data_IF_998072233438
#
_entry.id   IF_998072233438
#
_cell.length_a   1.000
_cell.length_b   1.000
_cell.length_c   1.000
_cell.angle_alpha   90.00
_cell.angle_beta   90.00
_cell.angle_gamma   90.00
#
_symmetry.space_group_name_H-M   'P 1'
#
loop_
_entity.id
_entity.type
_entity.pdbx_description
1 polymer ?
#
# COMPACT_ATOMS: atom_id res chain seq x y z
N UNK A 1 1.45 13.54 -3.84
CA UNK A 1 3.00 12.32 -3.21
C UNK A 1 2.49 11.90 -2.46
N UNK A 2 2.65 10.72 -2.16
CA UNK A 2 2.30 9.64 -1.36
C UNK A 2 3.54 9.76 -0.10
N UNK A 3 3.78 10.46 0.34
CA UNK A 3 4.64 10.78 1.22
C UNK A 3 6.22 9.33 1.02
N UNK A 4 6.41 8.61 1.89
CA UNK A 4 7.69 8.12 1.96
C UNK A 4 7.59 7.26 0.30
N UNK A 5 6.82 6.55 0.17
CA UNK A 5 6.73 5.60 -1.10
C UNK A 5 7.41 6.15 -2.06
N UNK A 6 7.11 7.69 -2.05
CA UNK A 6 7.12 8.72 -2.95
C UNK A 6 6.20 8.92 -4.06
N UNK A 7 5.98 8.86 -5.40
CA UNK A 7 5.02 9.61 -6.15
C UNK A 7 4.75 8.37 -7.11
N UNK A 8 3.33 7.71 -7.04
CA UNK A 8 3.08 6.96 -7.21
C UNK A 8 2.49 7.12 -8.70
N UNK A 9 2.32 6.63 -9.67
CA UNK A 9 1.55 6.60 -11.61
C UNK A 9 0.29 6.58 -11.06
N UNK A 10 -1.03 7.44 -10.97
CA UNK A 10 -2.47 7.48 -11.16
C UNK A 10 -3.42 7.25 -13.09
N UNK A 11 -4.17 6.58 -13.15
CA UNK A 11 -4.90 6.84 -14.27
C UNK A 11 -6.05 7.48 -14.49
N UNK A 12 -6.37 8.46 -14.77
CA UNK A 12 -7.67 9.29 -14.70
C UNK A 12 -8.67 9.37 -15.93
N UNK A 13 -9.82 8.94 -15.68
CA UNK A 13 -10.45 9.23 -16.58
C UNK A 13 -10.69 10.51 -17.29
N UNK A 14 -10.51 11.04 -18.73
CA UNK A 14 -10.36 12.31 -19.47
C UNK A 14 -11.96 12.49 -19.85
N UNK A 15 -13.02 13.44 -19.60
CA UNK A 15 -14.11 13.95 -20.15
C UNK A 15 -13.78 15.52 -21.18
N UNK A 16 -14.64 14.88 -22.10
CA UNK A 16 -14.02 15.96 -22.98
C UNK A 16 -15.55 17.20 -22.81
N UNK A 17 -15.48 18.40 -22.69
CA UNK A 17 -16.26 19.59 -22.50
C UNK A 17 -16.10 20.63 -22.91
N UNK A 18 -16.43 21.56 -24.39
CA UNK A 18 -16.27 22.87 -24.74
C UNK A 18 -15.10 22.91 -25.84
N UNK A 19 -14.54 21.07 -25.81
CA UNK A 19 -12.78 21.41 -26.84
C UNK A 19 -12.22 21.40 -26.00
N UNK A 20 -12.07 21.32 -24.47
CA UNK A 20 -11.05 20.94 -23.40
C UNK A 20 -11.18 19.76 -22.54
N UNK A 21 -10.14 19.29 -22.12
CA UNK A 21 -10.29 18.01 -21.61
C UNK A 21 -10.06 18.16 -20.20
N UNK A 22 -11.05 17.29 -19.33
CA UNK A 22 -11.45 17.78 -17.99
C UNK A 22 -11.05 16.28 -17.60
N UNK A 23 -10.45 16.40 -16.14
CA UNK A 23 -10.28 14.93 -15.15
C UNK A 23 -11.57 14.65 -14.40
N UNK A 24 -11.78 13.45 -14.76
CA UNK A 24 -13.10 12.98 -14.02
C UNK A 24 -14.11 12.61 -15.10
N UNK A 25 -15.23 11.94 -14.47
CA UNK A 25 -16.35 11.69 -15.30
C UNK A 25 -17.69 12.94 -15.98
N UNK A 26 -18.27 12.25 -17.18
CA UNK A 26 -19.16 13.74 -16.95
C UNK A 26 -19.96 14.26 -16.11
N UNK A 27 -20.61 13.16 -15.16
CA UNK A 27 -21.36 14.27 -13.90
C UNK A 27 -20.48 14.23 -12.72
N UNK A 28 -19.09 14.48 -13.18
CA UNK A 28 -18.17 14.81 -11.60
C UNK A 28 -16.82 15.34 -12.07
N UNK A 29 -17.08 15.85 -12.80
CA UNK A 29 -15.98 16.87 -13.42
C UNK A 29 -14.86 17.45 -12.22
N UNK A 30 -13.44 17.51 -12.62
CA UNK A 30 -12.33 17.88 -12.09
C UNK A 30 -12.56 17.07 -10.28
N UNK A 31 -12.76 15.80 -10.90
CA UNK A 31 -12.80 14.62 -9.49
C UNK A 31 -12.18 13.34 -10.22
N UNK A 32 -11.07 12.80 -10.21
CA UNK A 32 -10.94 11.83 -11.19
C UNK A 32 -11.50 10.59 -9.28
N UNK A 33 -12.41 9.34 -9.74
CA UNK A 33 -12.80 8.02 -9.64
C UNK A 33 -11.35 7.84 -8.90
N UNK A 34 -11.55 7.10 -7.48
CA UNK A 34 -10.63 5.95 -6.81
C UNK A 34 -9.73 5.09 -7.80
N UNK A 35 -11.56 4.33 -8.01
CA UNK A 35 -11.12 2.65 -9.12
C UNK A 35 -12.30 3.39 -9.95
N UNK A 36 -11.53 2.69 -11.49
CA UNK A 36 -12.43 2.72 -12.63
C UNK A 36 -11.96 1.94 -13.33
N UNK A 37 -12.58 1.89 -14.46
CA UNK A 37 -12.67 0.68 -15.60
C UNK A 37 -11.21 0.43 -16.45
N UNK A 38 -10.38 -0.29 -16.74
CA UNK A 38 -9.24 -0.02 -17.25
C UNK A 38 -9.86 0.61 -19.28
N UNK A 39 -9.13 1.42 -19.45
CA UNK A 39 -9.04 1.50 -21.02
C UNK A 39 -9.04 0.40 -21.38
N UNK A 40 -10.24 0.44 -22.78
CA UNK A 40 -9.89 -0.81 -23.50
C UNK A 40 -8.95 -0.89 -24.53
N UNK A 41 -7.77 -1.56 -24.27
CA UNK A 41 -6.63 -1.59 -24.99
C UNK A 41 -6.77 -2.36 -26.32
N UNK A 42 -8.07 -3.46 -26.89
CA UNK A 42 -8.24 -4.30 -27.34
C UNK A 42 -7.63 -5.68 -27.23
N UNK A 43 -7.10 -6.15 -25.38
CA UNK A 43 -6.08 -6.78 -25.01
C UNK A 43 -6.91 -6.89 -23.63
N UNK A 44 -6.65 -8.87 -23.20
CA UNK A 44 -6.99 -8.95 -22.06
C UNK A 44 -5.86 -9.48 -21.53
N UNK A 45 -5.10 -9.27 -20.34
CA UNK A 45 -4.51 -9.73 -19.55
C UNK A 45 -4.88 -9.64 -18.27
N UNK A 46 -4.52 -10.76 -17.49
CA UNK A 46 -4.51 -10.83 -15.92
C UNK A 46 -3.61 -9.90 -15.45
N UNK A 47 -4.15 -9.35 -14.17
CA UNK A 47 -3.33 -8.35 -13.09
C UNK A 47 -2.43 -9.15 -12.47
N UNK A 48 -0.85 -8.46 -12.93
CA UNK A 48 0.15 -9.06 -12.70
C UNK A 48 1.48 -7.95 -12.14
N UNK A 49 2.21 -8.32 -11.23
CA UNK A 49 3.11 -7.35 -10.60
C UNK A 49 3.72 -6.87 -11.44
N UNK A 50 4.22 -5.75 -11.81
CA UNK A 50 5.22 -5.18 -12.85
C UNK A 50 6.34 -5.57 -13.36
N UNK A 51 6.87 -6.14 -12.28
CA UNK A 51 8.66 -6.83 -12.09
C UNK A 51 8.42 -7.95 -10.53
N UNK A 52 9.28 -9.12 -10.95
CA UNK A 52 9.51 -9.56 -9.94
C UNK A 52 11.25 -9.32 -8.61
N UNK A 53 10.88 -8.71 -7.56
CA UNK A 53 11.72 -8.41 -6.76
C UNK A 53 12.10 -9.05 -6.37
N UNK A 54 12.23 -10.22 -6.46
CA UNK A 54 12.64 -11.43 -5.12
C UNK A 54 14.00 -11.29 -6.20
N UNK A 55 15.55 -11.66 -5.79
CA UNK A 55 16.90 -12.41 -6.38
C UNK A 55 17.26 -12.77 -5.51
N UNK A 56 17.60 -13.99 -6.17
CA UNK A 56 18.51 -15.27 -5.39
C UNK A 56 20.37 -14.80 -5.96
N UNK A 57 20.44 -13.93 -6.88
CA UNK A 57 21.25 -13.64 -7.50
C UNK A 57 22.55 -14.67 -7.98
N UNK A 58 21.91 -15.73 -8.43
CA UNK A 58 22.15 -16.82 -9.26
C UNK A 58 22.41 -16.71 -10.76
N UNK A 59 21.60 -15.98 -11.84
CA UNK A 59 22.05 -15.10 -12.78
C UNK A 59 23.29 -14.54 -12.77
N UNK A 60 23.77 -14.41 -14.28
CA UNK A 60 24.78 -13.43 -14.92
C UNK A 60 24.87 -12.16 -15.02
N UNK A 61 23.36 -11.44 -14.37
CA UNK A 61 23.11 -9.99 -14.76
C UNK A 61 22.71 -9.73 -13.77
N UNK A 62 21.98 -8.69 -12.59
CA UNK A 62 21.20 -8.63 -12.02
C UNK A 62 19.81 -7.93 -12.53
N UNK A 63 18.94 -8.30 -12.06
CA UNK A 63 17.62 -8.08 -12.24
C UNK A 63 16.95 -6.48 -12.39
N UNK A 64 16.44 -6.31 -13.48
CA UNK A 64 16.22 -5.36 -13.83
C UNK A 64 15.13 -3.91 -12.75
N UNK A 65 14.66 -4.71 -11.77
CA UNK A 65 14.73 -3.67 -10.57
C UNK A 65 15.73 -2.99 -10.10
N UNK A 66 16.75 -3.45 -10.20
CA UNK A 66 17.99 -2.97 -8.98
C UNK A 66 18.57 -1.62 -9.88
N UNK A 67 19.05 -0.87 -8.64
CA UNK A 67 19.72 0.65 -9.34
C UNK A 67 20.80 0.55 -8.14
N UNK A 68 21.84 1.18 -8.77
CA UNK A 68 22.85 1.56 -7.88
C UNK A 68 22.20 3.13 -7.58
N UNK A 69 23.16 3.35 -6.24
CA UNK A 69 22.98 4.75 -5.63
C UNK A 69 24.23 5.30 -6.40
N UNK A 70 23.93 6.08 -7.04
CA UNK A 70 24.96 7.13 -8.31
C UNK A 70 25.56 6.13 -9.51
N UNK A 71 26.74 5.91 -9.59
CA UNK A 71 27.45 5.45 -10.50
C UNK A 71 28.53 4.06 -10.17
N UNK A 72 28.17 2.94 -10.16
CA UNK A 72 28.78 1.97 -9.41
C UNK A 72 30.86 1.90 -9.68
N UNK A 73 31.68 1.12 -9.00
CA UNK A 73 32.75 0.53 -9.30
C UNK A 73 32.42 -0.67 -9.83
N UNK A 74 32.75 -0.76 -11.23
CA UNK A 74 32.34 -2.28 -11.62
C UNK A 74 33.12 -3.09 -11.43
N UNK A 75 34.14 -3.22 -10.98
CA UNK A 75 35.23 -4.42 -10.40
C UNK A 75 35.39 -4.49 -8.86
N UNK A 76 34.55 -3.73 -8.24
CA UNK A 76 34.09 -3.65 -7.13
C UNK A 76 32.76 -4.28 -6.74
N UNK A 77 31.78 -4.99 -7.37
CA UNK A 77 30.94 -5.96 -7.28
C UNK A 77 30.61 -7.12 -8.07
N UNK A 78 30.38 -8.20 -7.65
CA UNK A 78 30.38 -9.50 -8.39
C UNK A 78 29.10 -10.29 -8.33
N UNK A 79 28.50 -11.16 -9.24
CA UNK A 79 27.79 -12.50 -9.22
C UNK A 79 28.38 -13.27 -9.31
N UNK A 80 29.81 -13.32 -10.16
CA UNK A 80 30.38 -14.41 -10.23
C UNK A 80 31.50 -14.80 -9.76
N UNK A 81 32.52 -14.14 -8.73
CA UNK A 81 33.23 -14.65 -7.80
C UNK A 81 32.73 -15.89 -6.91
N UNK A 82 31.04 -15.41 -6.63
CA UNK A 82 30.94 -16.63 -5.75
C UNK A 82 29.62 -16.95 -6.55
N UNK A 83 28.90 -17.96 -7.20
CA UNK A 83 27.97 -17.81 -7.98
C UNK A 83 26.78 -18.13 -7.32
N UNK A 84 25.60 -17.49 -7.11
CA UNK A 84 24.54 -17.38 -5.90
C UNK A 84 24.45 -16.54 -5.11
N UNK A 85 25.84 -15.51 -5.58
CA UNK A 85 26.10 -14.33 -4.26
C UNK A 85 26.01 -12.83 -4.61
N UNK A 86 25.01 -12.05 -4.53
CA UNK A 86 25.79 -10.80 -4.88
C UNK A 86 27.23 -10.50 -3.84
N UNK A 87 28.41 -10.24 -4.21
CA UNK A 87 29.26 -9.98 -3.33
C UNK A 87 29.48 -8.45 -3.49
N UNK A 88 29.70 -7.65 -2.66
CA UNK A 88 30.40 -6.19 -2.37
C UNK A 88 31.49 -5.86 -2.06
N UNK A 89 32.22 -5.20 -2.64
CA UNK A 89 33.66 -4.75 -2.06
C UNK A 89 33.99 -3.53 -1.40
N UNK A 90 34.12 -3.80 0.47
CA UNK A 90 34.18 -2.46 0.69
C UNK A 90 35.54 -1.10 0.41
N UNK A 91 34.41 -0.39 -0.09
CA UNK A 91 35.46 0.64 -0.13
C UNK A 91 35.06 1.99 0.55
N UNK A 92 36.43 2.82 0.73
CA UNK A 92 36.61 3.85 1.29
C UNK A 92 35.50 4.73 1.76
N UNK A 93 34.29 4.67 2.52
CA UNK A 93 33.68 6.33 2.94
C UNK A 93 32.98 6.29 4.44
N UNK A 94 33.21 7.55 4.66
CA UNK A 94 32.75 8.15 6.08
C UNK A 94 31.61 7.69 6.66
N UNK A 95 30.65 7.15 6.39
CA UNK A 95 29.15 6.67 6.05
C UNK A 95 28.56 6.16 5.08
N UNK A 96 27.46 5.65 5.58
CA UNK A 96 26.70 4.94 4.96
C UNK A 96 26.15 6.08 3.15
N UNK A 97 25.62 7.28 3.86
CA UNK A 97 25.41 8.23 2.34
C UNK A 97 26.82 8.73 1.73
N UNK A 98 27.34 8.30 2.14
CA UNK A 98 28.57 8.31 1.18
C UNK A 98 29.55 7.28 0.70
N UNK A 99 28.74 5.41 0.47
CA UNK A 99 29.45 4.43 0.50
C UNK A 99 28.91 4.17 -1.34
N UNK A 100 29.64 4.01 -2.17
CA UNK A 100 29.86 3.65 -3.21
C UNK A 100 28.99 2.16 -3.44
N UNK A 101 28.82 2.02 -4.13
CA UNK A 101 27.92 0.59 -4.85
C UNK A 101 27.00 0.21 -3.71
N UNK A 102 25.96 1.20 -3.37
CA UNK A 102 24.90 0.54 -2.46
C UNK A 102 23.88 0.18 -3.66
N UNK A 103 23.19 -0.88 -3.65
CA UNK A 103 22.31 -1.51 -4.76
C UNK A 103 20.92 -1.09 -3.93
N UNK A 104 19.97 -0.55 -4.93
CA UNK A 104 19.04 -0.15 -4.36
C UNK A 104 17.91 -0.69 -5.03
N UNK A 105 16.78 -1.18 -4.63
CA UNK A 105 15.19 -1.69 -5.07
C UNK A 105 14.50 0.00 -4.49
N UNK A 106 12.98 -0.01 -5.07
CA UNK A 106 12.11 1.57 -4.71
C UNK A 106 11.53 0.08 -3.05
N UNK A 107 10.85 1.16 -2.34
CA UNK A 107 10.33 0.72 -1.43
C UNK A 107 8.70 0.18 -2.05
N UNK A 108 7.79 -0.54 -1.45
CA UNK A 108 6.79 -0.77 -2.31
C UNK A 108 5.26 -1.12 -1.20
N UNK A 109 4.56 -0.11 -1.82
CA UNK A 109 3.31 0.30 -0.75
C UNK A 109 2.44 -0.59 -1.01
N UNK A 110 1.36 -0.51 0.20
CA UNK A 110 1.38 -0.14 1.21
C UNK A 110 2.25 -0.54 2.08
N UNK A 111 2.72 -1.71 2.15
CA UNK A 111 3.20 -2.20 2.90
C UNK A 111 4.35 -3.37 2.43
N UNK A 112 6.07 -3.17 2.65
CA UNK A 112 6.12 -4.04 2.34
C UNK A 112 7.32 -5.03 3.15
N UNK A 113 8.16 -5.59 3.46
CA UNK A 113 9.34 -6.54 3.87
C UNK A 113 10.14 -6.69 3.21
N UNK A 114 11.52 -6.42 3.20
CA UNK A 114 12.65 -6.63 2.41
C UNK A 114 13.53 -7.86 3.24
N UNK A 115 13.92 -8.69 2.97
CA UNK A 115 14.67 -9.58 3.76
C UNK A 115 15.66 -9.82 2.85
N UNK A 116 17.22 -10.07 3.61
CA UNK A 116 18.21 -10.48 3.13
C UNK A 116 18.92 -11.69 3.80
N UNK A 117 19.88 -12.25 3.43
CA UNK A 117 21.24 -12.96 4.32
C UNK A 117 22.67 -12.25 3.82
N UNK A 118 22.97 -12.24 5.15
CA UNK A 118 24.43 -11.36 4.77
C UNK A 118 25.68 -12.28 5.59
N UNK A 119 26.34 -12.74 4.65
CA UNK A 119 27.54 -13.61 5.02
C UNK A 119 29.02 -12.32 5.29
N UNK A 120 28.93 -11.70 6.63
CA UNK A 120 29.85 -11.27 6.75
C UNK A 120 31.20 -11.75 7.25
N UNK A 121 31.55 -12.87 6.60
CA UNK A 121 32.65 -13.79 7.34
C UNK A 121 34.21 -12.92 6.78
N UNK A 122 34.18 -12.55 5.45
CA UNK A 122 35.54 -11.55 4.94
C UNK A 122 35.35 -10.45 4.97
N UNK A 123 34.41 -9.61 6.11
CA UNK A 123 34.61 -8.24 6.24
C UNK A 123 36.04 -8.00 7.20
N UNK A 124 36.69 -6.81 7.09
CA UNK A 124 38.24 -6.44 7.36
C UNK A 124 37.45 -5.57 8.77
N UNK A 125 38.63 -5.29 9.47
CA UNK A 125 38.38 -4.25 10.36
C UNK A 125 38.07 -3.00 9.93
N UNK A 126 37.48 -2.02 10.46
CA UNK A 126 36.47 -1.26 9.61
C UNK A 126 35.19 -1.58 8.83
N UNK A 127 34.84 -2.39 8.46
CA UNK A 127 33.72 -2.45 7.36
C UNK A 127 32.56 -3.23 8.25
N UNK A 128 31.84 -1.70 7.23
CA UNK A 128 30.07 -2.28 7.83
C UNK A 128 29.29 -2.71 6.22
N UNK A 129 28.48 -3.43 6.44
CA UNK A 129 28.08 -3.95 5.17
C UNK A 129 26.50 -3.95 5.71
N UNK A 130 25.22 -4.03 5.38
CA UNK A 130 24.14 -4.32 5.82
C UNK A 130 22.91 -4.46 4.99
N UNK A 131 21.68 -4.30 5.38
CA UNK A 131 20.49 -3.70 5.16
C UNK A 131 19.58 -1.91 5.17
N UNK A 132 19.64 -1.07 4.16
CA UNK A 132 19.64 -0.16 5.07
C UNK A 132 18.23 0.99 4.23
N UNK A 133 16.87 1.60 4.73
CA UNK A 133 16.24 2.19 4.40
C UNK A 133 17.31 3.62 3.83
N UNK A 134 17.11 3.52 2.44
CA UNK A 134 17.53 4.60 1.89
C UNK A 134 16.42 5.78 1.47
N UNK A 135 17.16 6.88 2.27
CA UNK A 135 16.64 8.06 2.82
C UNK A 135 17.66 9.74 2.92
N UNK A 136 16.92 10.68 3.18
CA UNK A 136 17.66 11.41 4.14
C UNK A 136 16.45 11.86 5.20
N UNK A 137 16.64 11.39 6.13
CA UNK A 137 17.74 11.02 6.73
C UNK A 137 17.88 9.35 6.44
N UNK A 138 18.63 8.59 6.65
CA UNK A 138 18.31 6.59 6.50
C UNK A 138 18.46 6.13 7.87
N UNK A 139 18.08 4.96 7.76
CA UNK A 139 18.57 3.95 8.94
C UNK A 139 18.84 2.66 8.49
N UNK A 140 19.59 2.01 8.93
CA UNK A 140 20.27 1.09 8.75
C UNK A 140 20.31 -0.51 9.86
N UNK A 141 20.50 -1.58 9.46
CA UNK A 141 20.92 -2.30 10.31
C UNK A 141 22.11 -3.35 9.28
N UNK A 142 23.20 -4.15 10.06
CA UNK A 142 24.01 -4.78 9.47
C UNK A 142 24.93 -5.23 10.17
N UNK A 143 26.00 -5.76 9.97
CA UNK A 143 27.07 -6.54 10.57
C UNK A 143 28.41 -4.98 10.69
N UNK A 144 29.19 -5.05 11.14
CA UNK A 144 30.94 -4.33 10.98
C UNK A 144 31.43 -5.33 12.02
N UNK A 145 33.10 -5.42 11.59
CA UNK A 145 33.92 -5.77 11.33
C UNK A 145 34.83 -4.82 12.41
N UNK A 146 35.23 -5.17 13.98
CA UNK A 146 36.19 -4.20 14.68
C UNK A 146 37.10 -5.14 14.86
N UNK A 147 38.21 -4.27 14.97
CA UNK A 147 39.66 -5.02 15.46
C UNK A 147 39.39 -6.27 16.53
N UNK A 148 38.15 -5.69 17.57
CA UNK A 148 37.67 -7.05 18.20
C UNK A 148 37.14 -8.60 18.30
N UNK A 149 36.55 -8.37 17.28
CA UNK A 149 35.36 -9.27 16.31
C UNK A 149 34.24 -8.82 15.30
N UNK A 150 33.26 -9.31 15.68
CA UNK A 150 32.28 -8.98 15.05
C UNK A 150 30.86 -7.91 15.95
N UNK A 151 30.34 -7.28 15.22
CA UNK A 151 29.59 -6.73 16.28
C UNK A 151 27.77 -6.36 15.14
N UNK A 152 26.89 -6.71 15.53
CA UNK A 152 25.90 -6.26 14.84
C UNK A 152 25.49 -5.10 15.31
N UNK A 153 25.01 -4.38 14.17
CA UNK A 153 24.88 -2.53 14.92
C UNK A 153 23.40 -2.22 13.99
N UNK A 154 22.80 -1.39 14.43
CA UNK A 154 22.01 -0.30 13.96
C UNK A 154 22.19 0.81 14.61
N UNK A 155 21.74 1.80 12.83
CA UNK A 155 21.67 3.06 13.19
C UNK A 155 20.74 4.03 12.38
N UNK A 156 19.88 4.53 13.18
CA UNK A 156 18.89 5.70 12.87
C UNK A 156 19.87 6.93 12.84
N UNK A 157 19.51 8.05 11.64
CA UNK A 157 20.94 8.90 11.55
C UNK A 157 19.37 10.08 11.90
N UNK A 158 17.96 9.89 11.91
CA UNK A 158 17.23 11.03 12.37
C UNK A 158 17.13 10.93 13.90
N UNK A 159 17.22 9.94 14.89
CA UNK A 159 16.95 10.15 15.86
C UNK A 159 18.37 9.97 17.12
N UNK A 160 19.63 10.39 15.73
CA UNK A 160 21.17 9.86 16.71
C UNK A 160 20.99 8.67 17.03
N UNK A 161 20.40 7.54 16.53
CA UNK A 161 20.33 6.97 17.63
C UNK A 161 21.91 5.47 16.97
N UNK A 162 22.67 5.34 17.82
CA UNK A 162 23.17 3.53 17.38
C UNK A 162 23.18 2.82 18.14
N UNK A 163 22.87 1.46 17.97
CA UNK A 163 23.16 0.19 18.81
C UNK A 163 24.05 -0.83 18.48
N UNK A 164 24.95 -1.31 19.14
CA UNK A 164 26.07 -2.09 18.98
C UNK A 164 25.75 -3.47 19.93
N UNK A 165 25.79 -5.09 19.39
CA UNK A 165 25.60 -5.88 20.55
C UNK A 165 27.28 -7.18 19.56
N UNK A 166 27.72 -7.45 20.41
CA UNK A 166 28.47 -8.21 20.16
C UNK A 166 28.19 -9.71 19.53
N UNK A 167 29.04 -10.25 18.72
CA UNK A 167 28.20 -11.57 18.15
C UNK A 167 29.91 -12.44 17.48
N UNK A 168 29.34 -13.79 17.87
CA UNK A 168 30.40 -14.18 16.68
C UNK A 168 29.80 -15.14 15.73
N UNK A 169 28.85 -14.54 15.79
CA UNK A 169 28.15 -15.02 14.21
C UNK A 169 28.56 -14.24 13.11
N UNK A 170 29.11 -14.70 11.78
CA UNK A 170 29.16 -13.96 10.51
C UNK A 170 28.04 -14.25 9.50
N UNK A 171 27.32 -14.98 9.89
CA UNK A 171 25.49 -15.16 8.59
C UNK A 171 24.72 -14.32 9.65
N UNK A 172 24.23 -13.88 9.21
CA UNK A 172 23.25 -12.87 9.58
C UNK A 172 21.48 -13.01 8.39
N UNK A 173 20.64 -12.85 8.65
CA UNK A 173 19.18 -12.49 8.24
C UNK A 173 19.20 -11.30 8.60
N UNK A 174 18.97 -10.20 7.98
CA UNK A 174 18.95 -8.42 7.79
C UNK A 174 17.20 -8.27 7.33
N UNK A 175 16.12 -8.08 8.14
CA UNK A 175 15.15 -7.63 7.53
C UNK A 175 14.66 -5.64 8.00
N UNK A 176 13.70 -5.72 6.93
CA UNK A 176 12.97 -4.14 6.62
C UNK A 176 11.76 -3.90 6.45
N UNK A 177 10.82 -3.98 7.76
CA UNK A 177 9.17 -3.73 7.32
C UNK A 177 8.78 -2.59 7.30
N UNK A 178 8.27 -1.85 6.32
CA UNK A 178 7.70 -0.42 6.22
C UNK A 178 6.29 -0.42 5.39
N UNK A 179 6.06 0.20 6.77
CA UNK A 179 4.65 0.77 6.58
C UNK A 179 4.17 1.95 6.39
N UNK A 180 3.86 2.40 4.52
CA UNK A 180 3.94 3.41 4.01
C UNK A 180 2.58 4.75 3.91
N UNK A 181 1.74 3.40 4.47
CA UNK A 181 0.38 4.80 5.17
C UNK A 181 0.54 5.30 6.40
N UNK A 182 1.30 4.72 7.32
CA UNK A 182 1.65 5.60 8.52
C UNK A 182 2.83 6.13 8.72
N UNK A 183 4.11 5.78 7.35
CA UNK A 183 5.64 6.31 6.97
C UNK A 183 6.33 6.17 8.11
N UNK A 184 6.00 4.25 8.38
CA UNK A 184 7.05 3.69 9.54
C UNK A 184 7.42 2.41 9.10
N UNK A 185 8.55 2.50 9.57
CA UNK A 185 9.85 1.37 9.26
C UNK A 185 10.41 1.15 10.34
N UNK A 186 10.41 -0.29 10.84
CA UNK A 186 11.16 -1.03 11.47
C UNK A 186 12.39 -2.24 10.81
N UNK A 187 13.57 -2.07 11.77
CA UNK A 187 14.62 -3.03 11.33
C UNK A 187 14.44 -4.14 12.35
N UNK A 188 15.21 -5.38 12.01
CA UNK A 188 15.41 -6.38 12.68
C UNK A 188 16.36 -7.50 11.92
N UNK A 189 16.74 -8.42 12.77
CA UNK A 189 17.65 -9.45 12.10
C UNK A 189 17.14 -10.38 12.96
N UNK A 190 17.90 -11.70 12.27
CA UNK A 190 17.95 -13.22 12.56
C UNK A 190 19.40 -13.74 12.40
N UNK A 191 19.73 -14.79 13.63
CA UNK A 191 20.74 -15.43 13.24
C UNK A 191 20.64 -17.17 12.92
N UNK A 192 19.38 -17.41 12.52
CA UNK A 192 18.51 -19.01 12.69
C UNK A 192 17.88 -18.65 10.78
N UNK A 193 17.69 -17.21 10.40
CA UNK A 193 16.80 -17.62 9.36
C UNK A 193 15.20 -17.11 9.43
N UNK A 194 15.24 -17.56 11.03
CA UNK A 194 13.14 -17.83 11.29
C UNK A 194 12.84 -17.09 12.16
N UNK A 195 13.55 -16.66 13.09
CA UNK A 195 13.33 -15.95 14.63
C UNK A 195 13.78 -14.72 14.55
N UNK A 196 13.10 -13.36 13.95
CA UNK A 196 13.65 -11.76 13.63
C UNK A 196 13.52 -11.07 15.12
N UNK A 197 14.83 -10.51 15.78
CA UNK A 197 14.74 -9.66 16.49
C UNK A 197 14.56 -8.35 16.09
N UNK A 198 13.79 -7.43 16.83
CA UNK A 198 13.57 -6.15 16.52
C UNK A 198 14.77 -5.38 17.27
N UNK A 199 15.54 -4.49 16.63
CA UNK A 199 16.42 -3.80 16.62
C UNK A 199 16.42 -1.86 16.92
N UNK A 200 16.27 -1.37 17.59
CA UNK A 200 15.71 0.06 17.62
C UNK A 200 14.59 0.46 18.10
N UNK A 201 13.96 1.55 17.32
CA UNK A 201 12.59 2.08 17.33
C UNK A 201 11.53 2.10 16.13
N UNK A 202 10.97 2.61 16.57
CA UNK A 202 9.63 2.86 15.43
C UNK A 202 10.96 3.76 14.26
N UNK A 203 11.25 3.95 12.85
CA UNK A 203 11.60 4.62 12.27
C UNK A 203 10.37 5.26 11.70
N UNK A 204 10.76 6.90 11.49
CA UNK A 204 9.77 8.05 11.00
C UNK A 204 10.50 7.85 9.80
N UNK A 205 10.03 7.39 8.36
CA UNK A 205 10.52 6.80 6.69
C UNK A 205 10.15 8.49 6.27
N UNK A 206 11.43 9.06 5.76
CA UNK A 206 11.05 10.46 5.39
C UNK A 206 10.51 10.62 4.05
N UNK A 207 9.99 11.67 3.68
CA UNK A 207 10.31 12.33 2.15
C UNK A 207 10.35 13.58 2.06
N UNK A 208 11.41 14.21 0.75
CA UNK A 208 12.01 15.20 1.12
C UNK A 208 12.38 15.53 -0.08
N UNK A 209 12.93 17.13 -0.23
CA UNK A 209 12.91 17.53 -2.28
C UNK A 209 14.47 17.76 -2.40
N UNK A 210 15.27 17.41 -0.99
CA UNK A 210 16.66 17.32 -1.43
C UNK A 210 16.95 16.13 -2.30
N UNK A 211 16.66 14.62 -1.94
CA UNK A 211 16.70 13.74 -3.14
C UNK A 211 15.55 13.08 -3.45
N UNK A 212 14.04 13.72 -3.77
CA UNK A 212 13.09 14.11 -4.57
C UNK A 212 12.44 12.52 -4.72
N UNK A 213 12.87 11.52 -4.06
CA UNK A 213 12.71 9.98 -3.77
C UNK A 213 12.52 9.45 -2.54
N UNK A 214 11.12 8.16 -2.96
CA UNK A 214 10.46 7.61 -1.86
C UNK A 214 11.64 7.06 -1.28
N UNK A 215 11.69 6.16 -0.09
CA UNK A 215 12.43 5.42 0.62
C UNK A 215 12.51 4.11 -0.28
N UNK A 216 14.12 3.82 -0.21
CA UNK A 216 14.86 2.46 -1.17
C UNK A 216 15.29 1.67 -0.36
N UNK A 217 14.62 0.51 -0.14
CA UNK A 217 16.08 -0.83 0.45
C UNK A 217 17.17 -0.54 -0.35
N UNK A 218 18.16 -1.04 0.75
CA UNK A 218 19.85 -1.23 -0.39
C UNK A 218 20.67 -1.58 0.53
N UNK A 219 21.29 -2.37 -0.19
CA UNK A 219 22.17 -3.79 0.18
C UNK A 219 23.42 -2.98 0.13
N UNK A 220 24.71 -2.85 1.20
CA UNK A 220 26.17 -1.96 1.04
C UNK A 220 26.89 -2.82 1.95
N UNK A 221 28.41 -2.26 1.35
CA UNK A 221 29.38 -2.65 1.95
C UNK A 221 30.18 -1.29 1.80
N UNK A 222 31.22 -0.70 3.09
CA UNK A 222 32.24 0.04 3.05
C UNK A 222 32.71 0.28 4.00
N UNK A 223 34.13 0.74 4.12
CA UNK A 223 34.94 0.96 5.26
C UNK A 223 35.14 2.23 5.82
N UNK A 224 35.08 1.99 6.74
CA UNK A 224 35.46 3.56 7.84
C UNK A 224 36.31 3.97 8.44
N UNK A 225 37.47 3.13 7.85
CA UNK A 225 38.84 3.81 7.91
C UNK A 225 39.78 4.33 7.30
N UNK A 226 38.93 4.45 5.96
CA UNK A 226 39.40 5.23 4.60
C UNK A 226 40.68 4.42 3.83
N UNK A 227 40.10 3.33 3.72
CA UNK A 227 40.85 2.34 2.86
C UNK A 227 39.98 1.43 2.22
N UNK A 228 40.17 0.66 1.27
CA UNK A 228 39.36 -0.69 1.26
C UNK A 228 39.42 -1.87 2.57
N UNK A 229 38.76 -2.77 2.47
CA UNK A 229 38.31 -3.51 3.03
C UNK A 229 38.16 -5.03 2.27
N UNK A 230 37.64 -6.01 2.90
CA UNK A 230 37.03 -7.30 2.49
C UNK A 230 35.89 -7.16 1.66
N UNK A 231 35.04 -7.91 1.91
CA UNK A 231 34.15 -8.16 1.07
C UNK A 231 32.58 -8.88 2.12
N UNK A 232 31.14 -8.32 1.40
CA UNK A 232 30.38 -8.87 1.74
C UNK A 232 29.20 -10.08 0.91
N UNK A 233 29.16 -11.02 1.18
CA UNK A 233 28.62 -11.62 0.41
C UNK A 233 26.80 -11.44 0.55
N UNK A 234 26.06 -11.42 -0.27
CA UNK A 234 24.69 -11.76 -0.04
C UNK A 234 24.20 -12.66 -1.07
N UNK A 235 23.02 -13.93 -0.19
CA UNK A 235 22.60 -14.81 -1.16
C UNK A 235 21.26 -14.08 -1.66
N UNK A 236 20.17 -13.89 -1.58
CA UNK A 236 19.15 -13.74 -1.74
C UNK A 236 18.41 -12.43 -1.33
N UNK A 237 17.15 -11.30 -1.95
CA UNK A 237 17.15 -10.97 -1.28
C UNK A 237 15.12 -10.83 -2.10
N UNK A 238 14.41 -10.86 -0.75
CA UNK A 238 13.23 -11.28 -0.68
C UNK A 238 12.26 -9.79 -0.26
N UNK A 239 10.93 -9.73 -1.28
CA UNK A 239 10.35 -8.50 -0.81
C UNK A 239 8.89 -9.16 -0.35
N UNK A 240 8.27 -9.15 0.69
CA UNK A 240 6.94 -9.48 0.73
C UNK A 240 5.97 -8.67 0.92
N UNK A 241 5.28 -8.60 0.25
CA UNK A 241 4.11 -7.60 0.31
C UNK A 241 2.82 -8.45 0.57
N UNK A 242 2.47 -8.10 2.02
CA UNK A 242 1.13 -8.71 2.64
C UNK A 242 0.08 -7.61 2.61
N UNK A 243 0.23 -6.76 1.70
CA UNK A 243 -0.94 -5.97 1.36
C UNK A 243 -1.21 -5.50 -0.21
N UNK A 244 -0.64 -6.39 -0.99
CA UNK A 244 -0.49 -6.53 -2.38
C UNK A 244 -2.06 -6.25 -3.01
N UNK A 245 -3.06 -7.44 -2.04
CA UNK A 245 -4.30 -7.03 -2.46
C UNK A 245 -5.14 -6.05 -2.14
N UNK A 246 -4.71 -4.90 -1.27
CA UNK A 246 -5.17 -4.33 -0.31
C UNK A 246 -5.91 -5.23 0.93
N UNK A 247 -6.71 -4.42 2.12
CA UNK A 247 -7.28 -5.21 3.30
C UNK A 247 -8.52 -5.59 3.36
N UNK A 248 -9.56 -5.02 2.09
CA UNK A 248 -10.70 -5.89 1.73
C UNK A 248 -10.90 -7.00 0.97
N UNK A 249 -11.30 -7.88 1.44
CA UNK A 249 -11.42 -9.22 0.57
C UNK A 249 -11.97 -9.36 -0.75
N UNK A 250 -12.30 -8.05 -0.93
CA UNK A 250 -12.80 -8.12 -2.57
C UNK A 250 -14.16 -7.26 -2.82
N UNK A 251 -14.97 -7.60 -3.38
CA UNK A 251 -16.34 -7.15 -3.81
C UNK A 251 -17.29 -8.57 -3.47
N UNK A 252 -18.12 -8.40 -2.30
CA UNK A 252 -19.00 -9.36 -1.92
C UNK A 252 -20.30 -10.17 -2.81
N UNK A 253 -19.64 -10.03 -3.91
CA UNK A 253 -20.75 -10.94 -4.62
C UNK A 253 -21.84 -11.89 -4.14
N UNK A 254 -23.20 -11.57 -4.43
CA UNK A 254 -23.72 -12.97 -3.60
C UNK A 254 -24.42 -12.51 -2.50
N UNK A 255 -23.48 -12.34 -1.63
CA UNK A 255 -23.34 -11.79 -0.13
C UNK A 255 -24.63 -10.50 -0.23
N UNK A 256 -25.43 -11.20 1.40
CA UNK A 256 -26.07 -10.12 2.16
C UNK A 256 -25.08 -9.33 3.31
N UNK A 257 -25.36 -7.71 3.23
CA UNK A 257 -24.82 -6.90 3.77
C UNK A 257 -25.09 -5.64 4.50
N UNK A 258 -24.81 -5.57 6.00
CA UNK A 258 -25.08 -3.91 6.56
C UNK A 258 -24.63 -3.40 6.02
N UNK A 259 -24.39 -1.69 5.44
CA UNK A 259 -23.91 -0.44 5.62
C UNK A 259 -24.06 0.23 6.02
N UNK A 260 -22.87 0.75 7.00
CA UNK A 260 -22.85 1.61 8.13
C UNK A 260 -21.76 2.70 7.83
N UNK A 261 -22.40 4.11 7.62
CA UNK A 261 -21.65 5.50 7.71
C UNK A 261 -20.69 5.21 8.90
N UNK A 262 -19.15 5.73 8.19
CA UNK A 262 -18.17 5.86 8.55
C UNK A 262 -18.26 7.17 9.55
N UNK A 263 -18.97 7.84 8.95
CA UNK A 263 -18.65 9.37 9.77
C UNK A 263 -19.71 9.30 11.08
N UNK A 264 -20.88 8.53 11.12
CA UNK A 264 -21.82 8.54 12.69
C UNK A 264 -22.13 7.46 12.84
N UNK A 265 -21.48 6.29 12.35
CA UNK A 265 -21.75 4.83 12.32
C UNK A 265 -23.54 4.64 12.21
N UNK A 266 -24.26 5.45 11.70
CA UNK A 266 -25.87 5.20 11.17
C UNK A 266 -25.79 4.02 10.27
N UNK A 267 -26.81 3.18 10.85
CA UNK A 267 -26.91 2.04 9.65
C UNK A 267 -27.95 2.34 8.27
N UNK A 268 -27.79 2.24 7.30
CA UNK A 268 -28.58 1.98 6.32
C UNK A 268 -29.61 1.37 5.88
N UNK A 269 -31.16 1.74 6.24
CA UNK A 269 -32.59 0.95 6.03
C UNK A 269 -33.45 1.10 4.96
N UNK A 270 -33.98 0.39 4.33
CA UNK A 270 -34.51 0.66 3.67
C UNK A 270 -35.77 1.16 4.31
N UNK A 271 -36.58 2.42 4.62
CA UNK A 271 -37.38 3.28 4.86
C UNK A 271 -38.22 3.39 3.60
N UNK A 272 -39.49 2.91 3.69
CA UNK A 272 -40.79 2.89 3.33
C UNK A 272 -40.09 3.62 1.46
N UNK A 273 -39.34 2.39 1.03
CA UNK A 273 -38.96 2.57 -0.22
C UNK A 273 -37.27 3.67 -0.40
N UNK A 274 -37.14 4.25 0.82
CA UNK A 274 -36.31 5.26 0.53
C UNK A 274 -34.97 4.88 1.42
N UNK A 275 -33.28 4.64 0.51
CA UNK A 275 -32.70 4.74 2.15
C UNK A 275 -32.46 5.59 2.54
N UNK A 276 -32.62 5.21 4.13
CA UNK A 276 -32.26 5.85 5.18
C UNK A 276 -31.23 5.88 6.15
N UNK A 277 -30.13 6.58 6.48
CA UNK A 277 -29.62 5.95 8.05
C UNK A 277 -30.27 6.14 9.28
N UNK A 278 -30.23 5.29 9.86
CA UNK A 278 -31.13 5.38 11.84
C UNK A 278 -29.56 5.05 12.33
N UNK A 279 -29.85 5.39 13.55
CA UNK A 279 -29.20 5.42 14.94
C UNK A 279 -28.69 3.73 14.93
N UNK A 280 -27.93 3.18 15.65
CA UNK A 280 -27.35 1.78 16.01
C UNK A 280 -28.50 1.25 17.06
N UNK A 281 -29.15 2.11 17.66
CA UNK A 281 -30.05 1.74 18.72
C UNK A 281 -31.38 2.09 18.34
N UNK A 282 -31.60 2.82 17.14
CA UNK A 282 -33.27 2.38 16.33
C UNK A 282 -33.95 1.23 16.32
N UNK A 283 -34.55 0.58 16.66
CA UNK A 283 -35.69 0.00 16.33
C UNK A 283 -36.08 -0.53 14.70
N UNK A 284 -35.28 0.09 13.97
CA UNK A 284 -35.08 0.36 12.20
C UNK A 284 -33.90 -0.44 12.21
N UNK A 285 -32.68 -0.50 13.03
CA UNK A 285 -31.05 -0.83 12.89
C UNK A 285 -31.23 -2.19 12.66
N UNK A 286 -31.84 -3.15 12.76
CA UNK A 286 -32.23 -4.54 12.97
C UNK A 286 -33.29 -5.12 11.58
N UNK A 287 -32.88 -6.69 11.10
CA UNK A 287 -33.41 -7.39 10.22
C UNK A 287 -33.52 -6.63 8.91
N UNK A 288 -34.74 -7.33 8.49
CA UNK A 288 -34.72 -7.60 6.74
C UNK A 288 -34.32 -5.91 5.74
N UNK A 289 -34.71 -5.03 6.28
CA UNK A 289 -35.10 -3.75 6.36
C UNK A 289 -33.70 -2.82 5.97
N UNK A 290 -32.85 -3.66 6.95
CA UNK A 290 -31.07 -3.12 6.42
C UNK A 290 -30.21 -3.53 6.22
N UNK A 291 -30.51 -5.17 5.35
CA UNK A 291 -29.92 -6.17 4.61
C UNK A 291 -29.94 -5.78 3.33
N UNK A 292 -29.16 -5.71 2.47
CA UNK A 292 -28.79 -5.42 1.10
C UNK A 292 -27.76 -6.90 0.57
N UNK A 293 -28.29 -7.38 -0.54
CA UNK A 293 -27.59 -8.78 -1.01
C UNK A 293 -27.06 -7.65 -2.08
N UNK A 294 -25.89 -7.80 -2.53
CA UNK A 294 -24.75 -7.13 -3.42
C UNK A 294 -24.73 -8.08 -4.63
N UNK A 295 -25.47 -7.86 -5.85
CA UNK A 295 -25.64 -8.43 -6.68
C UNK A 295 -24.56 -8.24 -8.03
N UNK A 296 -23.84 -8.96 -9.04
CA UNK A 296 -22.94 -8.58 -9.63
C UNK A 296 -23.56 -7.82 -11.08
N UNK A 297 -22.39 -6.79 -11.33
CA UNK A 297 -23.02 -6.14 -13.01
C UNK A 297 -21.88 -6.26 -13.95
N UNK A 298 -20.37 -6.66 -13.23
CA UNK A 298 -19.36 -6.77 -14.25
C UNK A 298 -18.58 -5.55 -13.63
N UNK A 299 -17.05 -5.87 -14.32
CA UNK A 299 -15.95 -4.58 -13.98
C UNK A 299 -16.25 -4.15 -12.82
N UNK A 300 -16.39 -5.08 -11.35
CA UNK A 300 -16.61 -4.57 -10.25
C UNK A 300 -17.59 -3.63 -10.17
N UNK A 301 -18.61 -3.75 -10.83
CA UNK A 301 -19.91 -2.99 -10.03
C UNK A 301 -21.16 -3.73 -9.61
N UNK A 302 -21.75 -3.41 -8.96
CA UNK A 302 -23.02 -3.83 -8.29
C UNK A 302 -24.10 -3.39 -8.23
N UNK A 303 -25.20 -4.17 -8.28
CA UNK A 303 -26.19 -3.54 -7.90
C UNK A 303 -26.64 -3.89 -6.12
N UNK A 304 -27.39 -3.02 -5.48
CA UNK A 304 -28.01 -3.50 -4.17
C UNK A 304 -29.73 -3.95 -3.98
N UNK A 305 -29.92 -4.77 -3.54
CA UNK A 305 -31.12 -5.50 -3.59
C UNK A 305 -31.57 -5.56 -1.92
N UNK A 306 -32.62 -4.93 -2.25
CA UNK A 306 -33.25 -4.76 -0.37
C UNK A 306 -33.59 -6.26 -0.09
N UNK A 307 -33.03 -7.15 0.84
CA UNK A 307 -34.07 -8.53 1.29
C UNK A 307 -35.33 -8.02 1.95
N UNK A 308 -35.58 -7.23 2.25
CA UNK A 308 -37.34 -6.97 2.55
C UNK A 308 -38.28 -7.41 1.23
N UNK A 309 -37.70 -6.26 0.67
CA UNK A 309 -39.01 -5.91 -0.36
C UNK A 309 -38.13 -6.45 -2.19
N UNK A 310 -37.33 -7.25 -2.16
CA UNK A 310 -36.31 -7.51 -3.47
C UNK A 310 -36.06 -6.67 -4.50
N UNK A 311 -36.31 -5.17 -4.27
CA UNK A 311 -36.06 -4.01 -4.98
C UNK A 311 -34.52 -3.40 -4.93
N UNK A 312 -34.68 -2.89 -6.21
CA UNK A 312 -33.14 -2.40 -6.19
C UNK A 312 -33.36 -0.84 -5.84
N UNK A 313 -31.89 -0.53 -5.20
CA UNK A 313 -30.92 1.05 -4.88
C UNK A 313 -30.88 1.18 -6.42
N UNK A 314 -31.94 2.35 -6.07
CA UNK A 314 -32.09 3.21 -7.72
C UNK A 314 -31.93 4.23 -7.22
N UNK A 315 -30.93 5.34 -8.21
CA UNK A 315 -30.66 6.97 -8.55
C UNK A 315 -31.80 7.33 -9.44
N UNK A 316 -32.40 8.64 -9.27
CA UNK A 316 -33.03 9.17 -9.77
C UNK A 316 -33.11 10.97 -10.05
N UNK A 317 -33.17 11.27 -10.93
CA UNK A 317 -33.05 12.71 -10.63
C UNK A 317 -32.07 13.28 -10.80
N UNK A 318 -31.24 14.36 -10.03
CA UNK A 318 -29.54 14.77 -10.17
C UNK A 318 -29.42 14.09 -9.02
N UNK A 319 -30.09 12.90 -8.54
CA UNK A 319 -29.52 11.73 -6.84
C UNK A 319 -29.15 13.00 -6.00
N UNK A 320 -30.45 14.09 -5.97
CA UNK A 320 -30.91 14.81 -4.62
C UNK A 320 -30.99 13.73 -3.18
N UNK A 321 -31.28 14.60 -2.20
CA UNK A 321 -32.20 13.89 -0.83
C UNK A 321 -33.70 13.51 -1.33
N UNK A 322 -33.90 12.23 -1.24
CA UNK A 322 -35.42 11.01 -1.35
C UNK A 322 -34.97 11.04 -3.19
N UNK A 323 -34.26 11.03 -3.74
CA UNK A 323 -34.12 10.49 -4.73
C UNK A 323 -32.99 9.22 -5.04
N UNK A 324 -32.73 8.59 -3.81
CA UNK A 324 -32.40 7.48 -4.02
C UNK A 324 -33.43 6.61 -3.37
N UNK A 325 -34.03 5.64 -4.13
CA UNK A 325 -35.36 5.26 -4.12
C UNK A 325 -34.88 3.36 -3.92
N UNK A 326 -35.93 3.04 -3.72
CA UNK A 326 -35.53 1.34 -3.71
C UNK A 326 -37.09 0.86 -4.53
N UNK A 327 -36.48 0.42 -5.80
CA UNK A 327 -37.59 0.44 -6.79
C UNK A 327 -37.78 -1.24 -7.15
N UNK A 328 -38.78 -1.60 -7.59
CA UNK A 328 -39.29 -3.28 -7.55
C UNK A 328 -38.37 -3.92 -8.65
N UNK A 329 -38.11 -3.06 -10.02
CA UNK A 329 -37.03 -3.67 -11.29
C UNK A 329 -35.30 -2.59 -10.98
N UNK A 330 -35.01 -3.68 -11.55
CA UNK A 330 -33.58 -3.17 -11.78
C UNK A 330 -33.37 -2.48 -12.56
N UNK A 331 -33.15 -0.65 -12.81
CA UNK A 331 -33.30 -0.12 -13.81
C UNK A 331 -31.66 0.50 -14.44
N UNK A 332 -31.37 -0.19 -14.88
CA UNK A 332 -29.70 -0.66 -15.55
C UNK A 332 -28.90 0.12 -14.31
N UNK A 333 -28.32 1.25 -15.21
CA UNK A 333 -27.55 2.35 -15.09
C UNK A 333 -27.89 3.11 -13.54
N UNK A 334 -28.83 3.41 -13.51
CA UNK A 334 -30.11 4.12 -12.42
C UNK A 334 -29.83 3.05 -11.12
N UNK A 335 -29.82 1.97 -10.98
CA UNK A 335 -29.29 0.68 -10.48
C UNK A 335 -28.30 0.44 -9.84
N UNK A 336 -27.11 0.82 -10.69
CA UNK A 336 -25.92 0.12 -10.70
C UNK A 336 -24.84 1.47 -10.10
N UNK A 337 -23.79 0.93 -9.12
CA UNK A 337 -23.04 1.79 -8.64
C UNK A 337 -21.83 0.48 -8.94
N UNK A 338 -20.50 1.62 -9.16
CA UNK A 338 -19.29 1.09 -9.24
C UNK A 338 -18.74 0.88 -7.61
N UNK A 339 -18.38 -0.24 -7.09
CA UNK A 339 -17.72 -0.22 -5.92
C UNK A 339 -16.34 0.21 -5.58
N UNK A 340 -16.31 1.09 -4.96
CA UNK A 340 -14.40 1.52 -4.77
C UNK A 340 -13.84 1.02 -3.55
N UNK A 341 -13.04 0.30 -3.19
CA UNK A 341 -12.04 0.37 -2.28
C UNK A 341 -11.34 1.73 -1.79
N UNK A 342 -11.78 1.91 -0.63
CA UNK A 342 -10.86 2.72 0.16
C UNK A 342 -9.12 2.13 0.62
N UNK A 343 -9.22 0.91 0.62
CA UNK A 343 -7.63 0.20 0.88
C UNK A 343 -7.85 0.08 2.38
N UNK A 344 -8.77 0.55 3.24
CA UNK A 344 -8.60 0.62 4.77
C UNK A 344 -10.10 -0.33 5.21
N UNK A 345 -10.26 -1.23 4.70
CA UNK A 345 -11.79 -2.12 4.81
C UNK A 345 -12.92 -1.04 3.96
N UNK A 346 -13.11 -0.09 4.30
CA UNK A 346 -14.32 1.24 3.71
C UNK A 346 -14.48 1.01 2.39
N UNK A 347 -15.40 1.71 1.88
CA UNK A 347 -16.03 1.40 0.36
C UNK A 347 -16.59 3.20 0.21
N UNK A 348 -16.57 3.41 -1.35
CA UNK A 348 -17.49 4.32 -1.72
C UNK A 348 -18.37 3.37 -2.76
N UNK A 349 -19.77 4.00 -2.57
CA UNK A 349 -20.67 3.45 -4.33
C UNK A 349 -20.58 4.56 -5.14
N UNK A 350 -20.03 4.46 -5.72
CA UNK A 350 -20.69 5.78 -7.55
C UNK A 350 -21.59 5.37 -7.88
N UNK A 351 -22.72 6.27 -7.97
CA UNK A 351 -23.58 5.89 -8.92
C UNK A 351 -23.23 5.58 -10.39
N UNK A 352 -23.88 5.28 -10.76
CA UNK A 352 -23.56 5.34 -13.00
C UNK A 352 -24.31 5.84 -13.56
N UNK A 353 -24.95 6.13 -12.89
CA UNK A 353 -26.42 7.62 -13.21
C UNK A 353 -25.99 8.94 -12.78
N UNK A 354 -25.20 8.89 -11.83
CA UNK A 354 -24.74 10.75 -11.80
C UNK A 354 -23.55 10.97 -11.74
N UNK A 355 -23.08 9.77 -11.68
CA UNK A 355 -21.07 9.61 -11.25
C UNK A 355 -21.20 10.36 -10.28
N UNK A 356 -21.80 10.24 -9.39
CA UNK A 356 -21.18 11.22 -7.37
C UNK A 356 -21.62 9.51 -7.16
N UNK A 357 -21.52 10.09 -5.65
CA UNK A 357 -21.49 8.86 -4.67
C UNK A 357 -22.60 9.08 -3.68
N UNK A 358 -22.80 7.80 -3.60
CA UNK A 358 -24.09 7.59 -2.11
C UNK A 358 -23.49 8.39 -0.98
N UNK A 359 -24.66 9.11 -0.33
CA UNK A 359 -24.27 10.18 0.48
C UNK A 359 -25.71 9.78 1.95
N UNK A 360 -24.61 9.86 2.97
CA UNK A 360 -25.37 10.39 4.36
C UNK A 360 -24.77 11.53 4.99
N UNK A 361 -25.85 12.60 5.34
CA UNK A 361 -25.68 13.87 6.18
C UNK A 361 -25.39 13.30 7.48
N UNK A 362 -24.58 13.35 8.09
CA UNK A 362 -24.10 12.75 9.10
C UNK A 362 -24.33 13.71 9.96
N UNK A 363 -25.18 13.11 11.01
CA UNK A 363 -26.32 13.53 12.32
C UNK A 363 -27.35 14.23 12.02
N UNK A 364 -27.81 14.48 11.06
CA UNK A 364 -28.94 14.84 9.96
C UNK A 364 -30.21 13.68 10.03
N UNK A 365 -30.05 12.52 9.98
CA UNK A 365 -31.26 11.57 10.04
C UNK A 365 -31.77 11.66 8.46
N UNK A 366 -31.44 12.25 8.14
CA UNK A 366 -32.29 12.50 6.19
C UNK A 366 -32.18 11.37 5.68
N UNK A 367 -32.78 11.58 4.34
CA UNK A 367 -33.00 10.40 3.53
C UNK A 367 -31.36 10.28 2.58
N UNK A 368 -31.02 9.14 2.16
CA UNK A 368 -29.73 9.41 1.66
C UNK A 368 -29.99 10.17 0.08
N UNK A 369 -28.92 10.99 -0.36
CA UNK A 369 -28.89 11.00 -1.99
C UNK A 369 -27.64 10.38 -2.32
N UNK A 370 -27.50 10.48 -3.50
CA UNK A 370 -25.95 10.39 -4.29
C UNK A 370 -25.25 11.32 -4.88
N UNK A 371 -25.13 12.45 -4.50
CA UNK A 371 -24.65 13.93 -5.29
C UNK A 371 -23.48 14.01 -4.95
N UNK A 372 -22.71 13.20 -3.74
CA UNK A 372 -21.69 13.74 -3.19
C UNK A 372 -20.31 13.68 -4.37
N UNK A 373 -19.34 14.46 -4.62
CA UNK A 373 -18.26 14.31 -5.34
C UNK A 373 -17.44 13.52 -4.90
N UNK A 374 -17.24 12.92 -3.37
CA UNK A 374 -16.10 11.93 -2.74
C UNK A 374 -16.48 12.43 -1.93
N UNK A 375 -15.13 11.31 -1.32
CA UNK A 375 -14.41 11.50 0.02
C UNK A 375 -14.01 12.98 0.26
N UNK A 376 -14.24 13.15 2.01
CA UNK A 376 -13.09 14.31 2.21
C UNK A 376 -12.01 13.54 2.90
N UNK A 377 -11.16 14.52 3.08
CA UNK A 377 -9.58 13.38 4.00
C UNK A 377 -9.66 13.17 4.95
N UNK A 378 -10.45 13.26 5.89
CA UNK A 378 -10.88 12.45 6.78
C UNK A 378 -11.47 11.48 6.41
N UNK A 379 -12.11 11.04 5.62
CA UNK A 379 -13.13 10.20 5.31
C UNK A 379 -14.79 10.23 5.92
N UNK A 380 -14.67 11.01 6.92
CA UNK A 380 -15.73 11.44 7.77
C UNK A 380 -17.01 12.39 7.13
N UNK A 381 -16.93 12.68 5.75
CA UNK A 381 -17.81 13.57 5.25
C UNK A 381 -18.98 13.04 5.20
N UNK A 382 -19.45 12.12 4.58
CA UNK A 382 -20.71 10.94 4.87
C UNK A 382 -20.95 10.14 3.51
N UNK A 383 -20.21 10.25 2.76
CA UNK A 383 -19.74 9.40 0.78
C UNK A 383 -18.84 7.98 1.43
N UNK A 384 -18.18 7.98 2.32
CA UNK A 384 -17.63 6.20 3.19
C UNK A 384 -18.36 5.50 3.63
N UNK A 385 -18.16 4.32 4.03
CA UNK A 385 -19.26 3.11 4.23
C UNK A 385 -18.55 1.93 5.04
N UNK A 386 -19.04 1.64 6.02
CA UNK A 386 -18.29 0.20 6.63
C UNK A 386 -19.40 -0.84 6.05
N UNK A 387 -19.24 -1.96 5.83
CA UNK A 387 -19.76 -2.85 5.47
C UNK A 387 -19.76 -4.63 7.21
N UNK A 388 -20.89 -4.89 6.92
CA UNK A 388 -20.93 -6.23 8.07
C UNK A 388 -21.51 -7.50 6.98
N UNK A 389 -21.04 -8.75 6.60
CA UNK A 389 -21.85 -9.86 6.13
C UNK A 389 -22.68 -10.59 6.60
N UNK A 390 -23.82 -10.72 6.77
CA UNK A 390 -25.34 -10.71 7.35
C UNK A 390 -24.72 -12.66 7.78
N UNK A 391 -24.53 -13.20 8.94
CA UNK A 391 -24.55 -14.95 8.84
C UNK A 391 -25.53 -15.35 8.65
N UNK A 392 -26.21 -16.31 7.79
CA UNK A 392 -27.73 -17.23 8.25
C UNK A 392 -27.48 -17.52 9.23
N UNK A 393 -28.59 -17.08 10.16
CA UNK A 393 -28.68 -16.94 11.94
C UNK A 393 -29.35 -16.05 12.63
N UNK A 394 -28.84 -14.96 11.89
CA UNK A 394 -28.97 -13.20 12.57
C UNK A 394 -30.53 -12.95 12.11
#
# INVERSE_FOLDING_TARGET
DYNSVGRVTALSPVTWRDGWPYFGLPGNLTRSPRTWVKPNTGFSSEPSAPFEHDDAFDGPELSNVWQWNHVPLDDKWSLSERPGYLRLHALPAPNFWRARNSLTQRGVGPESVATTELDASQLQPGDVAGLALLNLPYAWVGMSRIDTGFVLQFHDQQAEKRITLRTEATRVWLRAHCNFDTDIGRLSYSFDGEHFEPIGEDILLPYQLRTFQGVRYALFNFNTQGQEGGWADFNEFILHEPRCKGQAPGILLGEVITLHSLADSTVLTNWRNHMRPVPTDSRFATGATTHFRVLDRGNGRIALQSVETGGFVTVKGLGGLAEVRIEAEDQGEASTFQWQDMLDGEIMLMSLYTNRYLFVDPGAGSLCSADARGARPDHRGGACFTWRVVVAGE
#
